data_IF_517236885444
#
_entry.id   IF_517236885444
#
_cell.length_a   1.000
_cell.length_b   1.000
_cell.length_c   1.000
_cell.angle_alpha   90.00
_cell.angle_beta   90.00
_cell.angle_gamma   90.00
#
_symmetry.space_group_name_H-M   'P 1'
#
loop_
_entity.id
_entity.type
_entity.pdbx_description
1 polymer ?
#
# COMPACT_ATOMS: atom_id res chain seq x y z
N UNK A 1 -9.83 52.10 4.53
CA UNK A 1 -9.91 50.92 5.53
C UNK A 1 -9.57 49.53 4.47
N UNK A 2 -8.42 48.44 4.54
CA UNK A 2 -7.76 47.87 3.72
C UNK A 2 -8.45 46.70 4.01
N UNK A 3 -7.98 46.21 3.07
CA UNK A 3 -8.00 44.39 3.00
C UNK A 3 -8.81 43.61 2.92
N UNK A 4 -8.58 42.77 1.49
CA UNK A 4 -9.83 41.77 1.33
C UNK A 4 -9.65 40.17 1.64
N UNK A 5 -10.46 39.40 2.06
CA UNK A 5 -10.66 37.90 2.19
C UNK A 5 -11.07 37.51 1.23
N UNK A 6 -10.23 36.69 0.22
CA UNK A 6 -10.61 36.00 -1.19
C UNK A 6 -10.66 34.37 0.04
N UNK A 7 -12.18 33.71 -0.33
CA UNK A 7 -12.44 32.48 -0.25
C UNK A 7 -12.77 31.56 -1.61
N UNK A 8 -11.49 30.59 -1.80
CA UNK A 8 -11.28 29.34 -2.41
C UNK A 8 -11.74 28.01 -1.65
N UNK A 9 -11.76 27.42 -2.25
CA UNK A 9 -11.68 26.53 -3.53
C UNK A 9 -13.31 26.04 -4.14
N UNK A 10 -12.85 25.36 -5.36
CA UNK A 10 -13.63 24.49 -5.91
C UNK A 10 -12.90 24.52 -7.13
N UNK A 11 -12.23 23.31 -7.66
CA UNK A 11 -11.88 23.23 -8.87
C UNK A 11 -11.61 21.68 -8.80
N UNK A 12 -12.58 21.02 -10.10
CA UNK A 12 -12.48 19.84 -11.21
C UNK A 12 -13.77 19.23 -11.27
N UNK A 13 -14.99 19.93 -12.00
CA UNK A 13 -15.70 18.93 -12.37
C UNK A 13 -15.00 19.24 -14.16
N UNK A 14 -15.01 17.98 -14.52
CA UNK A 14 -14.82 17.26 -15.74
C UNK A 14 -15.90 16.99 -16.52
N UNK A 15 -16.00 17.90 -17.67
CA UNK A 15 -17.33 18.04 -18.83
C UNK A 15 -16.63 17.49 -20.12
N UNK A 16 -16.78 15.85 -20.25
CA UNK A 16 -17.07 15.20 -21.72
C UNK A 16 -17.49 15.93 -22.96
N UNK A 17 -16.90 16.71 -23.75
CA UNK A 17 -17.94 16.83 -24.62
C UNK A 17 -17.82 15.75 -25.53
N UNK A 18 -19.31 15.47 -26.31
CA UNK A 18 -19.38 14.24 -27.00
C UNK A 18 -19.76 14.98 -28.28
N UNK A 19 -18.84 13.88 -29.49
CA UNK A 19 -19.34 14.34 -30.67
C UNK A 19 -20.51 13.60 -31.34
N UNK A 20 -21.12 13.94 -32.07
CA UNK A 20 -22.18 13.02 -32.95
C UNK A 20 -21.88 12.80 -34.33
N UNK A 21 -21.54 11.49 -34.74
CA UNK A 21 -21.74 11.17 -36.31
C UNK A 21 -20.92 10.01 -36.65
N UNK A 22 -22.00 8.80 -36.10
CA UNK A 22 -21.72 7.91 -36.99
C UNK A 22 -22.92 6.71 -36.98
N UNK A 23 -23.36 7.13 -38.34
CA UNK A 23 -24.63 6.23 -39.01
C UNK A 23 -24.75 4.59 -38.38
N UNK A 24 -25.53 4.47 -38.19
CA UNK A 24 -25.90 2.94 -38.04
C UNK A 24 -26.54 2.53 -38.91
N UNK A 25 -25.77 0.92 -39.53
CA UNK A 25 -26.62 0.13 -40.56
C UNK A 25 -27.25 -1.20 -39.62
N UNK A 26 -27.99 -1.79 -40.74
CA UNK A 26 -29.42 -1.89 -40.45
C UNK A 26 -28.77 -3.41 -39.84
N UNK A 27 -29.06 -3.68 -38.34
CA UNK A 27 -28.40 -5.54 -38.13
C UNK A 27 -29.72 -6.29 -38.54
N UNK A 28 -29.37 -7.43 -39.60
CA UNK A 28 -30.66 -8.00 -39.80
C UNK A 28 -30.33 -9.20 -38.52
N UNK A 29 -32.40 -9.53 -38.49
CA UNK A 29 -33.09 -10.24 -38.00
C UNK A 29 -32.10 -11.71 -38.32
N UNK A 30 -31.42 -12.65 -37.70
CA UNK A 30 -31.42 -14.09 -37.95
C UNK A 30 -31.17 -14.85 -36.49
N UNK A 31 -32.86 -15.36 -36.28
CA UNK A 31 -32.29 -16.75 -35.64
C UNK A 31 -32.51 -17.08 -34.19
N UNK A 32 -33.33 -17.68 -33.54
CA UNK A 32 -33.13 -18.31 -32.09
C UNK A 32 -31.59 -19.13 -32.09
N UNK A 33 -31.39 -18.94 -30.54
CA UNK A 33 -30.57 -20.25 -30.45
C UNK A 33 -30.90 -20.28 -28.69
N UNK A 34 -30.51 -21.35 -27.98
CA UNK A 34 -31.09 -21.55 -27.29
C UNK A 34 -31.07 -21.17 -25.27
N UNK A 35 -32.17 -20.50 -25.16
CA UNK A 35 -31.91 -20.14 -23.85
C UNK A 35 -31.38 -19.56 -22.96
N UNK A 36 -30.86 -17.94 -23.03
CA UNK A 36 -30.09 -17.63 -22.14
C UNK A 36 -30.41 -17.40 -20.88
N UNK A 37 -31.16 -18.01 -20.56
CA UNK A 37 -31.50 -18.33 -19.02
C UNK A 37 -31.12 -19.31 -18.16
N UNK A 38 -30.38 -20.33 -18.79
CA UNK A 38 -29.83 -20.99 -18.54
C UNK A 38 -27.92 -20.84 -18.08
N UNK A 39 -27.77 -20.15 -18.79
CA UNK A 39 -26.14 -19.49 -18.24
C UNK A 39 -26.15 -18.57 -17.61
N UNK A 40 -27.15 -17.87 -17.46
CA UNK A 40 -27.26 -17.03 -16.04
C UNK A 40 -27.55 -17.61 -14.79
N UNK A 41 -28.37 -18.95 -14.99
CA UNK A 41 -28.08 -19.35 -13.69
C UNK A 41 -27.17 -20.19 -13.79
N UNK A 42 -26.30 -20.55 -14.14
CA UNK A 42 -25.28 -21.42 -14.18
C UNK A 42 -24.18 -20.73 -13.62
N UNK A 43 -24.32 -19.25 -13.35
CA UNK A 43 -23.15 -18.11 -13.09
C UNK A 43 -23.40 -17.79 -11.76
N UNK A 44 -24.72 -18.42 -11.34
CA UNK A 44 -24.70 -18.43 -9.56
C UNK A 44 -23.93 -19.29 -9.13
N UNK A 45 -23.13 -19.60 -9.12
CA UNK A 45 -22.05 -20.19 -7.73
C UNK A 45 -22.02 -19.33 -6.98
N UNK A 46 -22.90 -19.78 -5.92
CA UNK A 46 -22.96 -19.10 -4.73
C UNK A 46 -21.38 -19.37 -3.91
N UNK A 47 -20.97 -17.44 -4.39
CA UNK A 47 -19.89 -16.72 -4.02
C UNK A 47 -20.45 -17.32 -2.32
N UNK A 48 -19.40 -18.02 -1.64
CA UNK A 48 -19.34 -17.76 0.08
C UNK A 48 -19.24 -16.55 0.61
N UNK A 49 -19.33 -16.05 1.56
CA UNK A 49 -19.22 -14.90 2.26
C UNK A 49 -17.93 -14.59 2.49
N UNK A 50 -17.08 -16.12 2.47
CA UNK A 50 -15.62 -15.71 2.51
C UNK A 50 -14.88 -15.43 1.10
N UNK A 51 -15.88 -15.68 -0.24
CA UNK A 51 -15.33 -15.67 -1.50
C UNK A 51 -15.57 -14.23 -1.73
N UNK A 52 -15.36 -12.81 -1.00
CA UNK A 52 -14.73 -11.22 -1.50
C UNK A 52 -14.45 -10.96 -0.36
N UNK A 53 -13.91 -10.11 -0.66
CA UNK A 53 -13.20 -9.18 0.47
C UNK A 53 -13.58 -8.59 1.15
N UNK A 54 -14.92 -8.21 1.16
CA UNK A 54 -16.19 -7.62 2.13
C UNK A 54 -16.60 -8.45 2.76
N UNK A 55 -16.84 -10.14 2.45
CA UNK A 55 -17.38 -10.66 3.24
C UNK A 55 -15.98 -11.42 4.52
N UNK A 56 -14.66 -11.41 4.02
CA UNK A 56 -13.74 -11.61 4.43
C UNK A 56 -13.39 -10.67 5.65
N UNK A 57 -13.94 -9.03 5.79
CA UNK A 57 -13.58 -8.69 6.75
C UNK A 57 -15.30 -8.74 7.35
N UNK A 58 -16.44 -8.93 7.06
CA UNK A 58 -17.74 -9.40 7.90
C UNK A 58 -17.42 -10.15 8.78
N UNK A 59 -17.18 -11.27 8.05
CA UNK A 59 -16.68 -12.68 8.77
C UNK A 59 -15.52 -12.60 9.74
N UNK A 60 -14.36 -11.51 9.84
CA UNK A 60 -13.50 -11.85 10.51
C UNK A 60 -12.83 -13.35 10.37
N UNK A 61 -12.81 -13.79 8.89
CA UNK A 61 -12.37 -14.66 8.75
C UNK A 61 -10.77 -14.52 7.91
N UNK A 62 -10.05 -13.30 7.98
CA UNK A 62 -8.93 -13.08 7.97
C UNK A 62 -8.26 -12.20 9.25
N UNK A 63 -7.29 -12.27 9.49
CA UNK A 63 -6.15 -11.41 10.70
C UNK A 63 -6.01 -10.20 10.09
N UNK A 64 -5.84 -9.28 10.46
CA UNK A 64 -4.62 -8.13 10.24
C UNK A 64 -3.42 -7.92 10.87
N UNK A 65 -2.66 -7.88 10.41
CA UNK A 65 -1.08 -7.92 11.56
C UNK A 65 -0.94 -6.34 10.84
N UNK A 66 -0.28 -5.52 11.91
CA UNK A 66 0.08 -4.45 11.52
C UNK A 66 1.60 -4.13 11.42
N UNK A 67 2.61 -4.28 10.29
CA UNK A 67 3.79 -4.41 10.27
C UNK A 67 4.32 -2.84 10.65
N UNK A 68 4.09 -2.11 10.69
CA UNK A 68 4.58 -0.72 11.13
C UNK A 68 4.90 0.05 12.47
N UNK A 69 6.36 0.28 12.34
CA UNK A 69 6.40 0.86 13.96
C UNK A 69 5.96 2.39 13.71
N UNK A 70 5.27 3.03 15.24
CA UNK A 70 4.59 3.73 15.64
C UNK A 70 5.98 5.15 15.06
N UNK A 71 5.78 6.20 14.56
CA UNK A 71 6.78 7.14 14.67
C UNK A 71 6.71 8.32 15.54
N UNK A 72 7.56 8.49 16.37
CA UNK A 72 8.01 9.42 17.72
C UNK A 72 9.44 10.29 17.49
N UNK A 73 9.24 10.99 18.17
CA UNK A 73 10.58 12.11 18.42
C UNK A 73 12.04 11.13 19.02
N UNK A 74 12.83 11.04 18.42
CA UNK A 74 14.06 10.07 18.78
C UNK A 74 14.13 8.49 18.10
N UNK A 75 13.05 8.17 18.04
CA UNK A 75 13.11 7.53 17.05
C UNK A 75 14.32 7.21 15.98
N UNK A 76 14.70 5.83 15.93
CA UNK A 76 15.91 5.23 14.97
C UNK A 76 16.06 6.01 13.69
N UNK A 77 16.74 6.98 12.96
CA UNK A 77 16.52 7.61 11.92
C UNK A 77 18.48 7.17 11.33
N UNK A 78 18.07 7.12 9.94
CA UNK A 78 19.53 7.01 9.03
C UNK A 78 20.01 8.56 9.71
N UNK A 79 21.84 8.25 9.64
CA UNK A 79 22.70 9.06 10.20
C UNK A 79 22.52 10.05 9.41
N UNK A 80 21.83 10.53 7.94
CA UNK A 80 22.17 11.60 7.34
C UNK A 80 20.80 12.53 6.81
N UNK A 81 20.02 11.69 7.38
CA UNK A 81 18.17 12.37 6.99
C UNK A 81 17.86 13.31 8.07
N UNK A 82 16.74 13.76 7.85
CA UNK A 82 16.27 14.99 8.99
C UNK A 82 15.36 13.96 10.00
N UNK A 83 15.33 14.28 11.07
CA UNK A 83 14.98 13.04 12.29
C UNK A 83 12.90 13.54 12.02
N UNK A 84 12.55 12.74 12.15
CA UNK A 84 10.84 12.88 12.93
C UNK A 84 10.48 14.25 13.29
N UNK A 85 10.18 15.06 13.11
CA UNK A 85 9.41 16.30 14.17
C UNK A 85 8.11 16.22 13.83
N UNK A 86 7.25 16.38 15.20
CA UNK A 86 5.58 16.52 15.67
C UNK A 86 5.77 17.53 16.33
N UNK A 87 5.10 18.71 15.86
CA UNK A 87 4.76 19.92 16.66
C UNK A 87 3.33 20.15 16.58
N UNK A 88 2.63 20.54 18.26
CA UNK A 88 1.25 20.72 18.45
C UNK A 88 1.13 22.06 18.29
N UNK A 89 0.30 22.41 17.18
CA UNK A 89 -0.26 23.43 16.23
C UNK A 89 -1.45 23.82 17.55
N UNK A 90 -2.25 23.25 17.12
CA UNK A 90 -3.75 23.49 17.63
C UNK A 90 -4.06 21.99 19.09
N UNK A 91 -4.67 22.66 20.13
CA UNK A 91 -5.25 21.74 21.37
C UNK A 91 -6.13 22.24 21.90
N UNK A 92 -7.17 21.16 22.16
CA UNK A 92 -8.17 21.54 23.12
C UNK A 92 -7.45 21.85 24.57
N UNK A 93 -6.17 21.45 25.13
CA UNK A 93 -6.13 22.24 26.13
C UNK A 93 -5.71 23.58 26.44
N UNK A 94 -5.08 24.11 25.01
CA UNK A 94 -5.59 25.77 25.18
C UNK A 94 -6.78 26.29 24.69
N UNK A 95 -7.40 25.45 24.23
CA UNK A 95 -9.04 25.98 23.79
C UNK A 95 -9.36 26.29 22.27
N UNK A 96 -8.67 25.18 21.70
CA UNK A 96 -8.74 25.40 20.40
C UNK A 96 -9.61 24.15 20.15
N UNK A 97 -10.41 24.29 18.71
CA UNK A 97 -11.58 23.42 18.45
C UNK A 97 -10.95 22.20 17.87
N UNK A 98 -10.06 21.68 17.82
CA UNK A 98 -9.22 20.88 17.21
C UNK A 98 -7.68 20.38 17.79
N UNK A 99 -7.69 19.29 17.81
CA UNK A 99 -5.99 18.68 17.93
C UNK A 99 -5.58 18.43 16.82
N UNK A 100 -4.17 19.36 16.24
CA UNK A 100 -3.25 19.43 15.12
C UNK A 100 -1.87 19.38 15.09
N UNK A 101 -1.26 18.36 14.68
CA UNK A 101 -0.08 18.64 14.72
C UNK A 101 0.63 19.09 13.21
N UNK A 102 1.65 19.84 13.51
CA UNK A 102 2.58 20.03 11.97
C UNK A 102 3.41 18.59 11.99
N UNK A 103 4.05 17.79 10.77
CA UNK A 103 4.89 16.78 10.77
C UNK A 103 6.03 17.46 9.68
N UNK A 104 7.24 17.08 9.71
CA UNK A 104 8.22 17.19 8.94
C UNK A 104 8.90 15.66 9.34
N UNK A 105 9.41 15.34 7.77
CA UNK A 105 9.88 13.89 8.17
C UNK A 105 11.02 13.91 6.58
N UNK A 106 11.88 13.09 6.59
CA UNK A 106 12.33 12.59 5.57
C UNK A 106 11.21 11.43 4.53
N UNK A 107 11.53 11.01 3.73
CA UNK A 107 10.65 9.89 2.87
C UNK A 107 11.02 8.53 3.04
N UNK A 108 12.44 8.42 3.75
CA UNK A 108 13.13 7.42 4.32
C UNK A 108 12.80 7.84 5.67
N UNK A 109 11.72 7.32 6.48
CA UNK A 109 11.56 7.47 7.92
C UNK A 109 10.81 6.54 8.23
N UNK A 110 11.27 5.96 9.11
CA UNK A 110 10.16 4.96 10.06
C UNK A 110 10.26 3.43 9.11
N UNK A 111 8.80 3.06 9.27
CA UNK A 111 8.69 1.93 8.28
C UNK A 111 7.98 2.71 6.53
N UNK A 112 8.69 2.39 5.66
CA UNK A 112 8.43 3.56 4.61
C UNK A 112 8.65 2.49 2.82
N UNK A 113 8.35 3.26 2.16
CA UNK A 113 8.51 2.20 0.82
C UNK A 113 9.38 3.40 0.27
N UNK A 114 10.52 2.00 -0.69
CA UNK A 114 10.99 3.13 -1.87
C UNK A 114 10.95 2.61 -3.21
N UNK A 115 10.39 3.58 -3.80
CA UNK A 115 10.68 3.61 -5.14
C UNK A 115 11.73 3.13 -5.96
N UNK A 116 11.50 3.21 -7.33
CA UNK A 116 12.67 2.59 -8.11
C UNK A 116 13.96 4.44 -8.30
N UNK A 117 13.47 5.05 -8.45
CA UNK A 117 13.52 6.94 -8.80
C UNK A 117 14.59 6.70 -7.34
N UNK A 118 14.14 6.06 -6.31
CA UNK A 118 15.40 6.89 -5.35
C UNK A 118 16.78 6.34 -5.61
N UNK A 119 17.16 5.13 -6.30
CA UNK A 119 18.47 4.53 -6.76
C UNK A 119 18.69 4.46 -8.19
N UNK A 120 17.82 4.32 -9.27
CA UNK A 120 17.61 4.26 -10.22
C UNK A 120 17.26 5.63 -11.03
N UNK A 121 18.76 6.52 -11.76
CA UNK A 121 18.00 7.22 -12.59
C UNK A 121 17.47 7.56 -13.96
N UNK A 122 16.13 8.36 -13.57
CA UNK A 122 15.37 8.48 -14.53
C UNK A 122 14.11 6.99 -14.03
N UNK A 123 14.49 6.86 -12.77
CA UNK A 123 13.46 5.18 -12.39
C UNK A 123 11.85 5.89 -11.85
N UNK A 124 10.76 4.72 -11.69
CA UNK A 124 9.66 5.32 -11.78
C UNK A 124 9.43 6.18 -10.26
N UNK A 125 8.53 7.42 -10.18
CA UNK A 125 8.73 7.96 -8.89
C UNK A 125 7.18 7.21 -8.34
N UNK A 126 7.40 7.23 -7.12
CA UNK A 126 6.37 6.73 -6.14
C UNK A 126 4.81 7.03 -6.28
N UNK A 127 4.59 8.29 -6.72
CA UNK A 127 3.24 9.02 -7.88
C UNK A 127 3.06 8.33 -8.37
N UNK A 128 3.85 7.86 -9.61
CA UNK A 128 3.62 6.92 -10.72
C UNK A 128 3.14 5.80 -10.83
N UNK A 129 3.58 4.76 -9.22
CA UNK A 129 3.43 3.24 -9.35
C UNK A 129 2.22 3.46 -9.33
N UNK A 130 1.46 2.17 -10.21
CA UNK A 130 0.30 2.04 -10.27
C UNK A 130 -0.38 1.46 -8.71
N UNK A 131 -1.52 2.11 -8.42
CA UNK A 131 -1.81 1.32 -6.98
C UNK A 131 -2.17 -0.29 -6.87
N UNK A 132 -2.59 -1.09 -7.58
CA UNK A 132 -2.50 -2.38 -7.61
C UNK A 132 -0.85 -3.44 -7.34
N UNK A 133 0.25 -2.23 -7.30
CA UNK A 133 1.55 -2.81 -7.20
C UNK A 133 1.48 -2.93 -5.62
N UNK A 134 0.91 -2.18 -4.69
CA UNK A 134 0.99 -2.58 -3.51
C UNK A 134 -0.20 -3.58 -2.66
N UNK A 135 -0.46 -4.07 -3.43
CA UNK A 135 -1.62 -5.25 -3.11
C UNK A 135 -0.81 -6.68 -4.00
N UNK A 136 -0.89 -7.41 -2.95
CA UNK A 136 -0.03 -8.73 -3.42
C UNK A 136 0.12 -9.48 -2.66
N UNK A 137 0.45 -11.21 -2.76
CA UNK A 137 0.93 -12.04 -2.02
C UNK A 137 2.59 -12.02 -1.27
N UNK A 138 2.18 -11.99 -0.34
CA UNK A 138 4.13 -11.87 0.29
C UNK A 138 4.55 -13.68 1.18
N UNK A 139 5.32 -13.96 0.96
CA UNK A 139 6.10 -14.85 1.77
C UNK A 139 6.78 -14.26 2.20
N UNK A 140 7.50 -15.08 3.51
CA UNK A 140 8.17 -14.44 4.71
C UNK A 140 9.02 -15.38 5.02
N UNK A 141 10.34 -15.16 4.46
CA UNK A 141 11.54 -16.25 5.17
C UNK A 141 11.73 -15.68 6.59
N UNK A 142 12.46 -17.19 7.17
CA UNK A 142 12.79 -16.85 8.37
C UNK A 142 14.32 -16.34 8.35
N UNK A 143 14.83 -15.32 8.53
CA UNK A 143 16.59 -14.87 8.42
C UNK A 143 16.87 -14.77 9.79
N UNK A 144 16.24 -15.23 11.41
CA UNK A 144 16.36 -14.58 12.94
C UNK A 144 17.77 -15.21 13.34
N UNK A 145 18.26 -16.44 11.94
CA UNK A 145 19.21 -16.94 12.78
C UNK A 145 20.60 -16.51 11.89
N UNK A 146 20.69 -15.32 10.75
CA UNK A 146 21.35 -14.91 10.83
C UNK A 146 22.17 -13.51 11.66
N UNK A 147 23.45 -13.32 11.94
CA UNK A 147 23.91 -12.57 12.45
C UNK A 147 23.89 -10.91 11.97
N UNK A 148 24.38 -9.69 12.62
CA UNK A 148 24.19 -8.61 11.99
C UNK A 148 25.45 -8.19 10.99
N UNK A 149 25.23 -7.92 10.17
CA UNK A 149 26.16 -8.15 8.24
C UNK A 149 26.18 -9.14 7.77
N UNK A 150 25.76 -9.85 8.52
CA UNK A 150 25.65 -11.30 7.59
C UNK A 150 24.54 -11.27 6.31
N UNK A 151 25.11 -11.91 4.97
CA UNK A 151 24.12 -12.08 4.25
C UNK A 151 22.95 -13.09 4.30
N UNK A 152 21.85 -13.05 3.77
CA UNK A 152 21.43 -14.67 3.59
C UNK A 152 21.76 -15.11 2.08
N UNK A 153 21.95 -16.07 2.01
CA UNK A 153 22.69 -16.95 1.35
C UNK A 153 21.22 -17.68 0.47
N UNK A 154 21.50 -17.91 -0.89
CA UNK A 154 20.31 -18.36 -2.03
C UNK A 154 20.22 -19.75 -1.29
N UNK A 155 20.96 -20.24 -0.96
CA UNK A 155 20.24 -21.54 -0.22
C UNK A 155 19.08 -21.44 0.65
N UNK A 156 19.04 -20.44 1.39
CA UNK A 156 17.76 -20.63 2.44
C UNK A 156 16.79 -20.53 2.01
N UNK A 157 16.42 -19.37 -0.03
CA UNK A 157 15.16 -19.12 -0.72
C UNK A 157 15.13 -20.59 -1.52
N UNK A 158 16.06 -21.61 -1.98
CA UNK A 158 15.86 -22.97 -2.45
C UNK A 158 15.62 -23.23 -1.10
N UNK A 159 15.53 -23.71 0.02
CA UNK A 159 14.69 -24.59 1.45
C UNK A 159 13.69 -23.75 1.44
N UNK A 160 13.34 -22.96 1.36
CA UNK A 160 11.93 -22.05 1.55
C UNK A 160 10.99 -22.50 0.73
N UNK A 161 11.87 -22.67 -0.99
CA UNK A 161 10.48 -22.86 -2.13
C UNK A 161 10.43 -24.62 -2.09
N UNK A 162 11.46 -25.21 -1.51
CA UNK A 162 11.12 -26.65 -1.71
C UNK A 162 10.26 -27.14 -0.85
N UNK A 163 9.89 -26.30 0.70
CA UNK A 163 9.34 -26.56 1.82
C UNK A 163 7.71 -25.84 1.68
N UNK A 164 7.78 -24.78 1.25
CA UNK A 164 6.72 -23.78 0.89
C UNK A 164 5.49 -23.59 -0.31
N UNK A 165 6.65 -23.87 -1.30
CA UNK A 165 6.44 -24.03 -2.94
C UNK A 165 6.74 -22.68 -3.42
N UNK A 166 6.73 -22.68 -4.72
CA UNK A 166 8.00 -21.32 -5.46
C UNK A 166 7.14 -20.66 -5.20
N UNK A 167 8.20 -19.23 -5.27
CA UNK A 167 8.33 -17.73 -5.06
C UNK A 167 7.69 -17.52 -6.53
N UNK A 168 6.65 -16.70 -6.66
CA UNK A 168 5.95 -16.79 -8.37
C UNK A 168 6.48 -14.83 -8.55
N UNK A 169 6.51 -14.82 -9.81
CA UNK A 169 6.90 -13.25 -10.28
C UNK A 169 5.18 -12.54 -9.28
N UNK A 170 5.92 -11.64 -9.22
CA UNK A 170 4.95 -10.43 -8.06
C UNK A 170 4.66 -10.63 -6.86
N UNK A 171 5.32 -11.57 -6.13
CA UNK A 171 5.75 -11.93 -4.56
C UNK A 171 6.27 -10.92 -4.11
N UNK A 172 5.69 -10.25 -3.20
CA UNK A 172 6.85 -9.45 -2.47
C UNK A 172 7.68 -10.58 -1.71
N UNK A 173 8.85 -10.66 -1.46
CA UNK A 173 9.40 -11.29 -0.06
C UNK A 173 9.89 -10.73 0.77
N UNK A 174 9.39 -10.82 2.04
CA UNK A 174 9.93 -10.40 3.49
C UNK A 174 10.79 -11.46 4.09
N UNK A 175 12.14 -11.05 4.75
CA UNK A 175 13.07 -11.30 5.32
C UNK A 175 12.90 -10.88 6.57
N UNK A 176 12.63 -11.97 7.57
CA UNK A 176 12.01 -11.47 8.67
C UNK A 176 13.53 -12.05 9.44
N UNK A 177 14.28 -11.11 10.10
CA UNK A 177 15.81 -11.10 11.22
C UNK A 177 15.47 -10.99 12.49
N UNK A 178 14.02 -10.42 12.54
CA UNK A 178 14.03 -10.53 14.12
C UNK A 178 14.01 -9.38 14.50
N UNK A 179 15.18 -8.09 13.92
CA UNK A 179 15.65 -6.51 14.31
C UNK A 179 14.88 -5.79 14.72
N UNK A 180 13.11 -5.78 14.63
CA UNK A 180 12.41 -4.56 15.00
C UNK A 180 12.03 -5.13 16.92
N UNK A 181 12.49 -5.77 17.11
CA UNK A 181 12.70 -5.76 18.67
C UNK A 181 13.65 -4.65 18.92
N UNK A 182 14.67 -4.35 18.37
CA UNK A 182 15.76 -3.32 18.55
C UNK A 182 14.89 -1.94 18.51
N UNK A 183 13.98 -1.55 17.71
CA UNK A 183 13.11 -0.84 17.45
C UNK A 183 13.45 0.78 18.55
N UNK A 184 13.51 0.53 19.89
CA UNK A 184 13.47 1.20 20.78
C UNK A 184 14.44 1.40 21.34
N UNK A 185 15.98 0.82 20.96
CA UNK A 185 17.48 0.98 20.96
C UNK A 185 17.90 1.45 20.04
N UNK A 186 17.99 2.80 19.75
CA UNK A 186 18.46 3.57 18.24
C UNK A 186 20.05 3.72 18.34
N UNK A 187 20.81 2.86 19.39
CA UNK A 187 22.31 2.87 19.21
C UNK A 187 22.79 1.35 18.43
N UNK A 188 21.53 0.13 19.34
CA UNK A 188 21.39 -0.96 18.61
C UNK A 188 21.28 -1.07 17.31
N UNK A 189 19.76 -0.50 16.68
CA UNK A 189 18.66 -0.91 15.94
C UNK A 189 19.52 -0.21 14.37
N UNK A 190 21.11 0.63 14.81
CA UNK A 190 21.75 1.31 13.65
C UNK A 190 22.99 0.85 14.08
N UNK A 191 23.52 -0.10 14.52
CA UNK A 191 24.80 -0.51 15.01
C UNK A 191 25.53 -1.79 13.51
#
# INVERSE_FOLDING_TARGET
MGGSVVLQPDVHHAQHLWHPGRRALPFDRCADHPDRRSRAEAARQMTSATDTLAGLFETKAVSFVDLTHPMKPGMPVWPTHPHFCQEMVESYDRGDVACNHALAMSEHTGTHFDAPVHFVRGGVAISDIPVERFFGRMVTIDARGCQPGQAVEPDSIFAFEAEHGLIRQGDAVFFHFGWDRHWDDPAVFLA
#
